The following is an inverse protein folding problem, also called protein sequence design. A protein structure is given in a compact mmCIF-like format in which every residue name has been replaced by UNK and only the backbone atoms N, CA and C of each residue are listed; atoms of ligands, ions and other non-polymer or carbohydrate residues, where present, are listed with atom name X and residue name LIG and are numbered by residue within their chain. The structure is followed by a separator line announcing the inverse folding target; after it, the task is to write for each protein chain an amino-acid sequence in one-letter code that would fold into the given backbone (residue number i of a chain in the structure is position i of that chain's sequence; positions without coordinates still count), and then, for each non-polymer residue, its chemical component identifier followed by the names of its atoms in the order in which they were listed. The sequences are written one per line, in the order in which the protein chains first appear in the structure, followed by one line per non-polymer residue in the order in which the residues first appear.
data_IF_485689813785
#
_entry.id   IF_485689813785
#
_cell.length_a   1.000
_cell.length_b   1.000
_cell.length_c   1.000
_cell.angle_alpha   90.00
_cell.angle_beta   90.00
_cell.angle_gamma   90.00
#
_symmetry.space_group_name_H-M   'P 1'
#
loop_
_entity.id
_entity.type
_entity.pdbx_description
1 polymer ?
#
# COMPACT_ATOMS: atom_id res chain seq x y z
N UNK A 1 -0.85 5.46 19.04
CA UNK A 1 0.83 5.34 17.98
C UNK A 1 0.81 3.89 17.55
N UNK A 2 1.18 3.93 16.06
CA UNK A 2 1.53 3.17 15.29
C UNK A 2 2.29 2.10 15.52
N UNK A 3 3.15 2.58 16.26
CA UNK A 3 4.26 1.34 17.14
C UNK A 3 3.10 0.40 18.15
N UNK A 4 2.05 0.62 18.70
CA UNK A 4 1.20 -0.34 19.17
C UNK A 4 0.78 -1.84 18.33
N UNK A 5 0.76 -1.70 16.76
CA UNK A 5 0.96 -2.69 15.90
C UNK A 5 2.28 -3.59 15.75
N UNK A 6 3.32 -3.46 15.86
CA UNK A 6 4.71 -3.86 15.68
C UNK A 6 4.40 -5.27 16.07
N UNK A 7 4.17 -4.69 17.86
CA UNK A 7 4.49 -6.10 18.60
C UNK A 7 3.45 -7.18 18.56
N UNK A 8 2.15 -6.79 17.79
CA UNK A 8 0.86 -7.08 17.73
C UNK A 8 1.30 -8.12 16.07
N UNK A 9 1.37 -7.42 15.09
CA UNK A 9 2.31 -7.99 13.72
C UNK A 9 2.94 -9.64 13.92
N UNK A 10 3.98 -9.42 14.98
CA UNK A 10 5.13 -10.54 15.41
C UNK A 10 4.09 -11.85 16.11
N UNK A 11 3.21 -11.49 16.27
CA UNK A 11 2.36 -12.69 17.09
C UNK A 11 0.92 -13.00 16.44
N UNK A 12 0.75 -12.67 14.72
CA UNK A 12 -0.26 -12.92 13.83
C UNK A 12 0.19 -14.20 13.60
N UNK A 13 -1.14 -15.09 14.03
CA UNK A 13 -1.15 -16.57 13.19
C UNK A 13 -1.74 -16.58 11.52
N UNK A 14 -1.85 -15.66 11.41
CA UNK A 14 -2.02 -15.36 9.77
C UNK A 14 -2.03 -14.61 8.68
N UNK A 15 -1.82 -14.60 7.23
CA UNK A 15 -1.24 -13.61 6.47
C UNK A 15 -2.83 -12.69 6.56
N UNK A 16 -3.78 -12.86 7.07
CA UNK A 16 -5.42 -12.23 6.92
C UNK A 16 -5.14 -11.50 8.25
N UNK A 17 -4.76 -11.51 9.39
CA UNK A 17 -4.63 -10.98 10.68
C UNK A 17 -3.24 -9.70 9.98
N UNK A 18 -2.08 -10.28 9.50
CA UNK A 18 -1.10 -9.05 8.95
C UNK A 18 -1.68 -8.13 8.19
N UNK A 19 -2.46 -8.79 7.30
CA UNK A 19 -3.33 -7.52 6.12
C UNK A 19 -5.07 -6.52 7.29
N UNK A 20 -5.06 -7.19 8.23
CA UNK A 20 -6.38 -6.35 9.31
C UNK A 20 -5.22 -5.44 9.61
N UNK A 21 -4.02 -5.51 9.89
CA UNK A 21 -2.91 -4.16 10.90
C UNK A 21 -2.37 -3.93 9.96
N UNK A 22 -2.30 -4.22 8.24
CA UNK A 22 -1.89 -3.24 7.77
C UNK A 22 -2.89 -1.79 7.26
N UNK A 23 -4.12 -2.54 6.86
CA UNK A 23 -5.06 -1.62 6.88
C UNK A 23 -5.55 -0.85 8.17
N UNK A 24 -5.65 -1.16 9.21
CA UNK A 24 -5.78 -0.32 10.26
C UNK A 24 -4.75 0.85 10.45
N UNK A 25 -3.09 0.80 10.10
CA UNK A 25 -2.16 1.20 10.40
C UNK A 25 -1.99 2.36 9.12
N UNK A 26 -2.40 1.84 7.80
CA UNK A 26 -2.33 3.00 6.79
C UNK A 26 -3.60 3.85 7.06
N UNK A 27 -4.90 3.67 7.98
CA UNK A 27 -5.62 4.72 7.58
C UNK A 27 -5.50 5.52 9.10
N UNK A 28 -4.71 4.92 9.71
CA UNK A 28 -3.91 6.01 10.69
C UNK A 28 -2.91 7.00 10.66
N UNK A 29 -2.29 6.40 9.52
CA UNK A 29 -1.25 6.99 9.00
C UNK A 29 -1.87 7.87 8.06
N UNK A 30 -2.47 7.95 6.96
CA UNK A 30 -3.51 8.70 6.46
C UNK A 30 -4.16 9.95 7.30
N UNK A 31 -5.08 9.91 8.16
CA UNK A 31 -4.94 10.48 8.90
C UNK A 31 -4.39 11.40 9.86
N UNK A 32 -2.92 11.24 9.97
CA UNK A 32 -2.13 11.70 10.55
C UNK A 32 -1.07 12.71 8.82
N UNK A 33 -1.30 11.59 8.18
CA UNK A 33 -0.65 12.28 6.75
C UNK A 33 -1.72 14.01 6.55
N UNK A 34 -2.84 13.56 6.10
CA UNK A 34 -3.64 14.56 6.02
C UNK A 34 -3.52 16.25 7.33
N UNK A 35 -3.27 16.15 7.78
CA UNK A 35 -2.81 17.18 9.26
C UNK A 35 -1.53 17.93 8.50
N UNK A 36 -0.81 17.41 7.86
CA UNK A 36 0.67 17.92 7.13
C UNK A 36 0.60 18.43 6.03
N UNK A 37 -0.38 18.02 5.00
CA UNK A 37 -0.71 18.50 3.89
C UNK A 37 -0.87 19.77 3.73
N UNK A 38 -0.78 20.55 3.09
CA UNK A 38 -1.49 21.97 2.50
C UNK A 38 -3.03 21.87 2.25
N UNK A 39 -3.60 23.03 2.91
CA UNK A 39 -5.29 22.90 2.67
C UNK A 39 -5.63 22.45 1.03
N UNK A 40 -5.07 23.03 0.31
CA UNK A 40 -5.28 22.86 -1.68
C UNK A 40 -5.34 21.36 -1.81
N UNK A 41 -4.41 20.50 -0.90
CA UNK A 41 -4.06 19.29 -1.06
C UNK A 41 -5.20 17.94 0.06
N UNK A 42 -5.84 19.10 1.13
CA UNK A 42 -6.28 18.80 1.96
C UNK A 42 -7.34 17.15 1.86
N UNK A 43 -7.34 15.75 2.46
CA UNK A 43 -8.02 14.57 2.12
C UNK A 43 -8.84 13.92 3.41
N UNK A 44 -9.81 13.56 4.02
CA UNK A 44 -10.41 12.97 4.52
C UNK A 44 -9.44 11.22 4.73
N UNK A 45 -9.63 10.70 3.98
CA UNK A 45 -9.05 9.51 3.83
C UNK A 45 -8.73 8.96 2.50
N UNK A 46 -7.88 7.77 2.41
CA UNK A 46 -7.10 7.23 0.96
C UNK A 46 -8.38 6.46 0.22
N UNK A 47 -8.95 7.36 -1.08
CA UNK A 47 -9.26 6.68 -2.25
C UNK A 47 -8.78 6.31 -3.35
N UNK A 48 -8.83 5.47 -4.04
CA UNK A 48 -8.04 4.71 -5.47
C UNK A 48 -9.12 4.62 -6.30
N UNK A 49 -10.20 4.13 -6.51
CA UNK A 49 -10.97 4.06 -7.36
C UNK A 49 -12.32 4.59 -7.35
N UNK A 50 -12.67 5.68 -7.70
CA UNK A 50 -12.02 6.74 -7.87
C UNK A 50 -11.05 7.41 -7.12
N UNK A 51 -10.27 8.09 -7.42
CA UNK A 51 -9.57 9.48 -6.80
C UNK A 51 -10.26 10.54 -6.25
N UNK A 52 -10.66 10.71 -5.56
CA UNK A 52 -11.85 11.75 -5.03
C UNK A 52 -11.33 13.05 -4.96
N UNK A 53 -9.87 13.74 -4.52
CA UNK A 53 -9.75 14.54 -4.25
C UNK A 53 -7.91 14.74 -5.18
N UNK A 54 -7.17 16.29 -5.38
CA UNK A 54 -6.22 16.08 -5.69
C UNK A 54 -5.07 15.37 -4.82
N UNK A 55 -4.86 15.30 -3.83
CA UNK A 55 -4.06 14.32 -3.11
C UNK A 55 -4.07 12.61 -3.52
N UNK A 56 -5.48 12.54 -3.56
CA UNK A 56 -5.82 10.89 -3.65
C UNK A 56 -5.26 10.50 -5.18
N UNK A 57 -5.40 11.82 -6.38
CA UNK A 57 -5.05 11.56 -7.45
C UNK A 57 -3.46 11.61 -7.79
N UNK A 58 -2.83 12.84 -7.23
CA UNK A 58 -1.41 12.71 -7.32
C UNK A 58 -0.28 11.20 -6.68
N UNK A 59 -1.12 10.73 -5.36
CA UNK A 59 -0.37 9.53 -5.14
C UNK A 59 -1.23 8.38 -5.23
N UNK A 60 -2.39 8.13 -6.20
CA UNK A 60 -2.50 7.31 -7.26
C UNK A 60 -1.61 6.76 -8.52
N UNK A 61 -1.47 8.57 -8.63
CA UNK A 61 -0.67 8.38 -9.97
C UNK A 61 0.53 7.71 -9.66
N UNK A 62 0.85 8.37 -8.37
CA UNK A 62 3.08 7.65 -8.29
C UNK A 62 3.04 6.66 -7.35
N UNK A 63 2.09 5.86 -7.36
CA UNK A 63 1.89 4.31 -7.24
C UNK A 63 1.76 3.08 -8.60
N UNK A 64 1.30 4.25 -9.29
CA UNK A 64 1.09 3.71 -10.41
C UNK A 64 2.06 3.51 -11.12
N UNK A 65 3.13 4.45 -11.46
CA UNK A 65 4.29 4.47 -11.62
C UNK A 65 5.67 3.58 -10.74
N UNK A 66 5.21 4.12 -9.17
CA UNK A 66 6.27 2.78 -8.64
C UNK A 66 5.72 1.75 -8.70
N UNK A 67 4.80 0.97 -8.94
CA UNK A 67 4.61 -0.57 -9.58
C UNK A 67 5.02 -1.09 -10.45
N UNK A 68 4.86 0.15 -11.63
CA UNK A 68 5.57 -0.42 -12.55
C UNK A 68 6.81 -0.70 -12.75
N UNK A 69 7.62 0.27 -12.18
CA UNK A 69 9.29 0.10 -11.79
C UNK A 69 9.65 -0.32 -11.45
N UNK A 70 8.90 -1.49 -10.22
CA UNK A 70 8.82 -2.42 -9.24
C UNK A 70 8.79 -3.21 -10.09
N UNK A 71 7.76 -3.83 -11.10
CA UNK A 71 7.99 -5.00 -11.98
C UNK A 71 8.70 -5.28 -12.74
N UNK A 72 9.13 -4.22 -13.36
CA UNK A 72 10.15 -4.03 -14.31
C UNK A 72 11.61 -4.50 -13.34
N UNK A 73 11.94 -3.78 -12.44
CA UNK A 73 13.09 -3.93 -11.26
C UNK A 73 13.17 -5.73 -11.58
N UNK A 74 11.77 -6.52 -10.48
CA UNK A 74 11.68 -7.66 -10.48
C UNK A 74 11.94 -8.55 -11.55
N UNK A 75 11.14 -8.22 -12.56
CA UNK A 75 11.78 -8.96 -14.25
C UNK A 75 13.12 -8.92 -14.64
N UNK A 76 14.56 -7.53 -14.44
CA UNK A 76 14.96 -7.87 -14.54
C UNK A 76 16.00 -8.67 -13.82
N UNK A 77 15.93 -8.91 -12.66
CA UNK A 77 16.93 -9.80 -11.63
C UNK A 77 16.12 -11.22 -11.34
N UNK A 78 15.35 -11.55 -12.73
CA UNK A 78 14.85 -13.21 -13.19
C UNK A 78 13.72 -13.23 -12.27
N UNK A 79 13.09 -12.88 -11.16
CA UNK A 79 12.20 -12.74 -10.32
C UNK A 79 10.52 -12.75 -10.76
N UNK A 80 9.97 -13.76 -10.65
CA UNK A 80 8.47 -13.93 -10.80
C UNK A 80 7.70 -12.65 -10.00
N UNK A 81 7.58 -11.44 -11.05
CA UNK A 81 6.83 -10.21 -10.10
C UNK A 81 5.32 -10.94 -9.84
N UNK A 82 4.45 -12.00 -9.97
CA UNK A 82 4.10 -12.23 -9.66
C UNK A 82 3.24 -13.38 -8.95
N UNK A 83 4.85 -13.80 -8.29
CA UNK A 83 4.41 -14.35 -7.12
C UNK A 83 4.72 -14.04 -5.57
N UNK A 84 3.46 -12.81 -5.25
CA UNK A 84 3.39 -12.49 -3.89
C UNK A 84 3.47 -13.96 -2.42
N UNK A 85 3.89 -13.42 -1.62
CA UNK A 85 3.78 -13.71 -0.42
C UNK A 85 2.48 -13.36 0.82
N UNK A 86 2.53 -11.87 0.40
CA UNK A 86 1.53 -11.57 1.49
C UNK A 86 0.01 -11.29 0.86
N UNK A 87 0.26 -10.54 -0.50
CA UNK A 87 -0.72 -10.79 -1.23
C UNK A 87 -1.48 -11.75 -2.37
N UNK A 88 -2.69 -12.28 -2.31
CA UNK A 88 -3.19 -12.91 -2.90
C UNK A 88 -2.82 -12.66 -4.73
N UNK A 89 -2.47 -14.26 -5.51
CA UNK A 89 -2.27 -13.76 -6.67
C UNK A 89 -4.13 -13.96 -7.13
N UNK A 90 -4.48 -12.38 -7.66
CA UNK A 90 -5.33 -12.04 -9.04
C UNK A 90 -5.00 -11.93 -10.22
N UNK A 91 -5.74 -13.09 -11.15
CA UNK A 91 -5.19 -12.70 -12.28
C UNK A 91 -4.89 -11.41 -12.87
N UNK A 92 -3.72 -11.14 -13.25
CA UNK A 92 -3.27 -10.15 -13.86
C UNK A 92 -2.19 -8.95 -12.84
N UNK A 93 -2.70 -9.39 -11.88
CA UNK A 93 -2.10 -8.50 -10.57
C UNK A 93 -0.22 -9.03 -10.17
N UNK A 94 0.49 -8.23 -10.16
CA UNK A 94 2.16 -8.80 -9.81
C UNK A 94 1.70 -8.76 -8.42
N UNK A 95 1.37 -9.74 -7.59
CA UNK A 95 0.87 -9.51 -6.40
C UNK A 95 2.47 -9.50 -5.36
N UNK A 96 3.37 -9.68 -6.07
CA UNK A 96 5.66 -9.70 -5.06
C UNK A 96 5.29 -8.16 -5.54
N UNK A 97 5.23 -7.27 -6.53
CA UNK A 97 5.57 -5.88 -6.60
C UNK A 97 4.24 -4.99 -5.74
N UNK A 98 3.50 -5.77 -5.04
CA UNK A 98 2.61 -5.31 -4.07
C UNK A 98 3.21 -5.46 -3.15
N UNK A 99 3.67 -6.56 -2.57
CA UNK A 99 4.29 -7.26 -1.47
C UNK A 99 5.76 -6.00 -1.00
N UNK A 100 6.41 -5.57 -1.87
CA UNK A 100 7.18 -4.27 -1.89
C UNK A 100 7.06 -3.36 -2.01
N UNK A 101 5.93 -2.75 -1.99
CA UNK A 101 5.55 -1.41 -1.98
C UNK A 101 4.66 -1.43 -0.66
#
# INVERSE_FOLDING_TARGET
SLNKYISKIQNCASINEILGFEGTSAKLYFSGLSKLVHDDFHFDKRSKRPPKDPFNTLISYGYSLLYNEVVLALNQVGLNSHAGFIHQNKLGHAALASDLM
#
